data_IF_167363221118
#
_entry.id   IF_167363221118
#
_cell.length_a   1.000
_cell.length_b   1.000
_cell.length_c   1.000
_cell.angle_alpha   90.00
_cell.angle_beta   90.00
_cell.angle_gamma   90.00
#
_symmetry.space_group_name_H-M   'P 1'
#
loop_
_entity.id
_entity.type
_entity.pdbx_description
1 polymer ?
#
# COMPACT_ATOMS: atom_id res chain seq x y z
N UNK A 1 -27.60 0.04 32.81
CA UNK A 1 -26.45 -0.91 32.92
C UNK A 1 -25.74 0.06 31.92
N UNK A 2 -24.30 0.46 32.16
CA UNK A 2 -23.45 0.34 31.69
C UNK A 2 -22.81 -0.78 31.07
N UNK A 3 -22.57 -0.45 29.85
CA UNK A 3 -21.50 -1.82 29.26
C UNK A 3 -20.25 -1.06 28.42
N UNK A 4 -19.59 -1.70 27.57
CA UNK A 4 -18.69 -1.33 26.81
C UNK A 4 -18.54 -2.02 25.31
N UNK A 5 -17.62 -1.14 24.22
CA UNK A 5 -17.75 -2.21 23.19
C UNK A 5 -16.49 -2.03 23.05
N UNK A 6 -15.92 -3.33 22.39
CA UNK A 6 -14.48 -3.83 21.95
C UNK A 6 -14.51 -4.42 20.11
N UNK A 7 -13.60 -3.91 20.24
CA UNK A 7 -13.18 -4.22 18.90
C UNK A 7 -14.48 -3.64 17.35
N UNK A 8 -15.47 -2.72 17.92
CA UNK A 8 -16.36 -2.54 17.24
C UNK A 8 -17.78 -2.83 17.57
N UNK A 9 -17.24 -4.49 18.43
CA UNK A 9 -18.62 -4.79 18.90
C UNK A 9 -19.00 -5.21 20.44
N UNK A 10 -20.13 -5.22 20.72
CA UNK A 10 -20.76 -4.72 21.32
C UNK A 10 -21.92 -6.21 22.14
N UNK A 11 -21.31 -6.92 23.23
CA UNK A 11 -22.07 -7.85 23.72
C UNK A 11 -23.26 -7.44 24.28
N UNK A 12 -24.59 -7.74 24.18
CA UNK A 12 -25.83 -7.42 25.03
C UNK A 12 -25.66 -8.18 26.80
N UNK A 13 -24.89 -9.10 26.61
CA UNK A 13 -25.16 -10.20 27.98
C UNK A 13 -24.19 -9.64 28.84
N UNK A 14 -23.04 -8.58 28.41
CA UNK A 14 -21.83 -8.55 29.38
C UNK A 14 -22.58 -7.31 29.86
N UNK A 15 -22.70 -6.93 31.03
CA UNK A 15 -22.87 -5.42 31.75
C UNK A 15 -21.43 -5.43 33.17
N UNK A 16 -21.59 -3.88 32.85
CA UNK A 16 -20.36 -3.34 34.25
C UNK A 16 -21.34 -3.32 35.49
N UNK A 17 -20.40 -3.50 36.60
CA UNK A 17 -20.96 -3.69 37.72
C UNK A 17 -20.96 -2.33 37.90
N UNK A 18 -22.58 -2.20 38.97
CA UNK A 18 -22.91 -0.80 39.53
C UNK A 18 -21.99 -0.23 40.64
N UNK A 19 -21.31 0.83 40.47
CA UNK A 19 -19.92 1.42 41.08
C UNK A 19 -18.52 0.75 41.18
N UNK A 20 -18.37 0.31 39.99
CA UNK A 20 -16.85 0.15 39.31
C UNK A 20 -16.36 1.81 39.15
N UNK A 21 -15.92 1.84 39.88
CA UNK A 21 -14.60 3.11 39.94
C UNK A 21 -13.62 3.72 38.65
N UNK A 22 -13.73 3.82 37.52
CA UNK A 22 -12.32 3.92 36.52
C UNK A 22 -11.77 4.62 37.32
N UNK A 23 -10.22 4.37 36.90
CA UNK A 23 -8.88 5.05 37.12
C UNK A 23 -9.02 6.53 35.83
N UNK A 24 -9.13 7.70 36.69
CA UNK A 24 -9.27 9.13 36.06
C UNK A 24 -7.43 9.36 35.51
N UNK A 25 -6.56 8.59 35.89
CA UNK A 25 -5.40 8.61 35.48
C UNK A 25 -4.49 7.51 34.99
N UNK A 26 -3.16 7.72 34.13
CA UNK A 26 -2.75 6.24 34.00
C UNK A 26 -1.77 5.99 35.15
N UNK A 27 -1.23 5.18 35.66
CA UNK A 27 0.23 5.31 37.07
C UNK A 27 1.09 5.91 36.39
N UNK A 28 1.63 6.91 37.50
CA UNK A 28 2.51 7.76 37.29
C UNK A 28 3.95 7.16 38.10
N UNK A 29 4.55 6.88 37.56
CA UNK A 29 6.10 6.48 38.39
C UNK A 29 6.65 8.02 38.26
N UNK A 30 7.30 8.60 39.52
CA UNK A 30 7.80 9.81 40.07
C UNK A 30 9.59 9.23 40.28
N UNK A 31 10.08 9.98 39.55
CA UNK A 31 11.54 9.91 40.69
C UNK A 31 11.97 11.05 41.03
N UNK A 32 12.34 11.09 42.09
CA UNK A 32 12.54 12.36 43.05
C UNK A 32 14.51 11.77 43.98
N UNK A 33 14.94 12.81 43.91
CA UNK A 33 16.00 12.97 44.14
C UNK A 33 15.81 13.30 45.94
N UNK A 34 16.73 13.27 46.93
CA UNK A 34 16.85 13.41 47.81
C UNK A 34 18.36 13.98 48.00
N UNK A 35 18.47 15.23 49.09
CA UNK A 35 19.14 15.82 49.35
C UNK A 35 19.68 15.95 50.66
N UNK A 36 21.11 15.82 51.56
CA UNK A 36 21.18 16.20 52.62
C UNK A 36 20.70 17.37 53.13
N UNK A 37 20.63 17.95 54.04
CA UNK A 37 20.15 19.44 54.57
C UNK A 37 19.15 19.83 53.79
N UNK A 38 18.09 19.10 52.69
CA UNK A 38 17.32 19.33 52.09
C UNK A 38 15.76 18.90 52.79
N UNK A 39 14.69 19.74 53.55
CA UNK A 39 13.59 19.05 53.28
C UNK A 39 12.86 18.35 52.62
N UNK A 40 12.81 16.93 52.60
CA UNK A 40 11.83 16.75 51.01
C UNK A 40 12.99 15.79 49.99
N UNK A 41 12.03 15.82 48.68
CA UNK A 41 13.23 15.68 47.75
C UNK A 41 12.30 16.05 46.65
N UNK A 42 13.65 16.39 45.46
CA UNK A 42 13.32 17.32 44.45
C UNK A 42 12.98 16.43 43.22
N UNK A 43 12.13 16.63 42.15
CA UNK A 43 11.14 15.75 41.31
C UNK A 43 11.91 15.74 40.17
N UNK A 44 12.71 14.66 39.88
CA UNK A 44 13.42 14.72 38.51
C UNK A 44 12.70 14.55 37.41
N UNK A 45 11.92 13.41 37.09
CA UNK A 45 11.23 12.92 36.27
C UNK A 45 10.02 12.47 36.51
N UNK A 46 9.02 12.22 35.76
CA UNK A 46 7.41 11.60 35.71
C UNK A 46 7.25 10.61 35.15
N UNK A 47 7.01 9.92 34.69
CA UNK A 47 6.93 8.61 33.72
C UNK A 47 5.36 8.25 33.72
N UNK A 48 4.64 8.47 32.69
CA UNK A 48 3.35 7.77 32.80
C UNK A 48 3.15 6.50 32.15
N UNK A 49 2.47 5.57 33.30
CA UNK A 49 3.05 4.01 32.68
C UNK A 49 2.20 3.42 32.12
N UNK A 50 1.77 2.11 31.92
CA UNK A 50 0.61 1.74 30.88
C UNK A 50 -0.55 1.76 31.49
N UNK A 51 -1.71 2.06 31.03
CA UNK A 51 -2.80 1.84 31.89
C UNK A 51 -3.78 0.99 31.73
N UNK A 52 -4.13 0.36 33.29
CA UNK A 52 -4.94 -1.39 33.30
C UNK A 52 -6.08 -0.62 33.46
N UNK A 53 -7.22 -1.25 33.40
CA UNK A 53 -8.63 -1.38 33.58
C UNK A 53 -9.34 -2.66 34.09
N UNK A 54 -9.26 -2.58 35.34
CA UNK A 54 -10.02 -3.96 36.03
C UNK A 54 -11.44 -3.82 36.09
N UNK A 55 -12.29 -4.35 35.19
CA UNK A 55 -13.78 -4.11 34.96
C UNK A 55 -14.58 -4.80 35.48
N UNK A 56 -15.00 -5.01 36.63
CA UNK A 56 -16.13 -5.97 37.00
C UNK A 56 -17.15 -6.02 36.07
N UNK A 57 -17.44 -7.04 36.03
CA UNK A 57 -18.45 -7.73 34.47
C UNK A 57 -19.53 -8.62 35.22
N UNK A 58 -20.71 -8.47 34.83
CA UNK A 58 -21.81 -9.51 35.29
C UNK A 58 -21.92 -9.97 33.63
N UNK A 59 -22.27 -11.22 33.26
CA UNK A 59 -22.89 -11.84 32.70
C UNK A 59 -24.30 -12.62 32.56
N UNK A 60 -25.21 -12.18 31.90
CA UNK A 60 -26.56 -12.43 32.36
C UNK A 60 -26.92 -13.55 31.07
N UNK A 61 -26.74 -14.57 31.53
CA UNK A 61 -27.40 -15.66 30.44
C UNK A 61 -28.60 -15.73 29.83
N UNK A 62 -28.99 -15.26 28.13
CA UNK A 62 -30.00 -16.02 27.75
C UNK A 62 -30.86 -17.34 28.21
N UNK A 63 -32.06 -17.30 28.22
CA UNK A 63 -32.84 -18.60 27.83
C UNK A 63 -32.37 -19.54 27.02
N UNK A 64 -32.04 -20.60 27.61
CA UNK A 64 -31.62 -21.25 26.37
C UNK A 64 -29.87 -21.48 25.39
N UNK A 65 -29.37 -21.12 26.42
CA UNK A 65 -27.88 -20.88 25.98
C UNK A 65 -27.27 -21.26 27.50
N UNK A 66 -26.07 -22.16 26.93
CA UNK A 66 -25.67 -22.27 28.35
C UNK A 66 -23.96 -21.16 28.92
N UNK A 67 -23.60 -20.92 29.82
CA UNK A 67 -22.19 -20.61 30.11
C UNK A 67 -21.77 -20.65 29.64
N UNK A 68 -21.16 -22.02 29.34
CA UNK A 68 -19.63 -22.23 28.68
C UNK A 68 -19.71 -21.65 27.14
N UNK A 69 -20.79 -21.83 26.41
CA UNK A 69 -20.62 -21.16 25.17
C UNK A 69 -20.82 -19.87 25.33
N UNK A 70 -20.96 -19.17 25.93
CA UNK A 70 -20.58 -17.51 26.36
C UNK A 70 -19.11 -17.29 26.36
N UNK A 71 -18.60 -18.40 27.47
CA UNK A 71 -17.13 -17.94 27.22
C UNK A 71 -16.26 -18.54 26.43
N UNK A 72 -16.65 -19.09 25.54
CA UNK A 72 -16.23 -19.30 24.29
C UNK A 72 -15.86 -18.11 23.31
N UNK A 73 -17.41 -17.43 23.10
CA UNK A 73 -17.98 -16.37 22.39
C UNK A 73 -16.86 -15.05 23.00
N UNK A 74 -17.07 -14.87 24.03
CA UNK A 74 -15.98 -13.99 25.36
C UNK A 74 -14.75 -13.91 24.55
N UNK A 75 -14.47 -15.23 24.89
CA UNK A 75 -12.35 -15.65 24.51
C UNK A 75 -12.24 -15.09 23.12
N UNK A 76 -12.99 -15.86 22.36
CA UNK A 76 -13.09 -15.77 20.43
C UNK A 76 -12.88 -14.05 20.21
N UNK A 77 -13.83 -12.99 21.06
CA UNK A 77 -14.23 -11.99 21.27
C UNK A 77 -12.85 -10.23 21.59
N UNK A 78 -12.34 -11.23 22.56
CA UNK A 78 -11.92 -10.00 23.54
C UNK A 78 -10.28 -10.38 23.55
N UNK A 79 -9.60 -11.99 23.06
CA UNK A 79 -8.36 -12.29 22.73
C UNK A 79 -8.49 -12.06 21.67
N UNK A 80 -6.79 -10.88 20.81
CA UNK A 80 -6.24 -10.03 20.08
C UNK A 80 -5.30 -10.28 20.27
N UNK A 81 -4.53 -10.39 19.04
CA UNK A 81 -2.96 -10.02 19.03
C UNK A 81 -2.44 -8.79 19.13
N UNK A 82 -3.10 -7.76 18.81
CA UNK A 82 -3.06 -6.28 18.42
C UNK A 82 -3.89 -5.43 19.17
N UNK A 83 -3.52 -4.13 19.68
CA UNK A 83 -4.23 -3.38 20.77
C UNK A 83 -5.67 -3.30 19.52
N UNK A 84 -6.93 -3.07 20.46
CA UNK A 84 -7.94 -2.86 19.87
C UNK A 84 -8.88 -1.68 20.61
N UNK A 85 -9.76 -1.22 19.57
CA UNK A 85 -10.78 -0.05 20.23
C UNK A 85 -11.56 -0.72 21.32
N UNK A 86 -11.70 -0.03 22.68
CA UNK A 86 -12.27 -0.14 24.22
C UNK A 86 -12.82 0.99 24.06
N UNK A 87 -14.69 1.00 24.08
CA UNK A 87 -15.06 1.90 24.22
C UNK A 87 -15.86 2.15 24.87
N UNK A 88 -16.23 3.20 25.97
CA UNK A 88 -16.97 2.42 27.40
C UNK A 88 -18.30 3.75 27.34
N UNK A 89 -19.43 3.21 27.02
CA UNK A 89 -21.05 3.25 27.50
C UNK A 89 -20.58 5.00 28.02
N UNK A 90 -20.46 5.25 29.05
CA UNK A 90 -20.60 6.48 29.90
C UNK A 90 -19.28 7.47 28.68
N UNK A 91 -18.75 7.24 28.05
CA UNK A 91 -17.35 8.04 27.69
C UNK A 91 -17.88 7.57 25.94
N UNK A 92 -18.72 7.68 25.32
CA UNK A 92 -18.60 7.15 23.55
C UNK A 92 -17.74 7.88 22.95
N UNK A 93 -17.40 9.20 23.17
CA UNK A 93 -16.52 9.92 22.17
C UNK A 93 -14.71 9.89 22.69
N UNK A 94 -14.79 8.63 23.71
CA UNK A 94 -13.15 8.46 23.90
C UNK A 94 -13.40 6.91 23.45
N UNK A 95 -12.30 7.08 22.87
CA UNK A 95 -11.39 5.48 22.24
C UNK A 95 -10.69 5.27 23.37
N UNK A 96 -9.89 4.02 24.02
CA UNK A 96 -9.07 3.30 24.11
C UNK A 96 -8.30 2.38 23.20
N UNK A 97 -6.73 2.31 23.22
CA UNK A 97 -6.61 0.78 22.36
C UNK A 97 -6.05 0.13 23.65
N UNK A 98 -6.51 -0.89 23.85
CA UNK A 98 -6.56 -2.19 24.80
C UNK A 98 -5.93 -3.51 24.13
N UNK A 99 -5.88 -4.20 24.72
CA UNK A 99 -5.38 -5.41 24.94
C UNK A 99 -5.82 -6.59 26.31
N UNK A 100 -6.98 -7.61 26.17
CA UNK A 100 -6.76 -8.27 27.10
C UNK A 100 -5.67 -9.00 27.88
N UNK A 101 -5.73 -8.91 29.13
CA UNK A 101 -4.64 -9.95 29.58
C UNK A 101 -4.84 -10.64 30.91
N UNK A 102 -4.45 -11.62 31.01
CA UNK A 102 -4.55 -12.31 32.30
C UNK A 102 -6.01 -13.34 32.03
N UNK A 103 -6.12 -14.00 33.29
CA UNK A 103 -7.16 -15.57 33.01
C UNK A 103 -8.45 -14.81 33.50
N UNK A 104 -9.20 -15.23 32.65
CA UNK A 104 -10.97 -14.54 33.00
C UNK A 104 -11.63 -15.63 33.72
N UNK A 105 -11.81 -15.06 35.16
CA UNK A 105 -12.26 -16.22 35.97
C UNK A 105 -13.91 -15.71 36.32
N UNK A 106 -14.83 -16.99 36.19
CA UNK A 106 -15.92 -16.14 36.20
C UNK A 106 -16.75 -17.26 36.94
N UNK A 107 -17.15 -16.42 38.38
CA UNK A 107 -17.51 -17.11 39.43
C UNK A 107 -19.39 -16.97 39.10
N UNK A 108 -20.20 -18.46 39.16
CA UNK A 108 -21.19 -18.72 38.46
C UNK A 108 -22.39 -18.46 39.92
N UNK A 109 -23.14 -18.00 39.23
CA UNK A 109 -24.37 -17.60 40.64
C UNK A 109 -25.45 -17.86 40.00
N UNK A 110 -26.26 -19.27 39.73
CA UNK A 110 -27.38 -19.56 39.17
C UNK A 110 -27.44 -19.09 37.65
N UNK A 111 -27.99 -17.89 37.02
CA UNK A 111 -27.92 -17.58 35.62
C UNK A 111 -27.11 -16.49 35.89
N UNK A 112 -26.38 -15.71 36.54
CA UNK A 112 -25.67 -14.73 36.27
C UNK A 112 -23.97 -15.19 36.95
N UNK A 113 -23.38 -15.06 35.96
CA UNK A 113 -21.70 -15.00 35.61
C UNK A 113 -21.11 -13.79 36.41
N UNK A 114 -20.19 -13.43 37.67
CA UNK A 114 -19.55 -12.46 37.80
C UNK A 114 -18.07 -13.01 37.51
N UNK A 115 -17.58 -11.77 36.86
CA UNK A 115 -16.32 -12.11 36.61
C UNK A 115 -15.22 -9.95 36.77
N UNK A 116 -14.20 -10.26 36.39
CA UNK A 116 -13.19 -9.12 36.31
C UNK A 116 -12.63 -9.02 35.15
N UNK A 117 -12.64 -8.45 34.02
CA UNK A 117 -12.05 -8.24 33.00
C UNK A 117 -10.53 -7.51 33.14
N UNK A 118 -9.63 -7.83 32.81
CA UNK A 118 -8.30 -6.72 32.99
C UNK A 118 -7.87 -6.28 31.36
N UNK A 119 -7.83 -5.28 31.38
CA UNK A 119 -8.07 -4.77 30.03
C UNK A 119 -6.54 -3.44 30.18
N UNK A 120 -5.28 -4.08 29.63
CA UNK A 120 -4.06 -3.31 29.31
C UNK A 120 -4.29 -2.00 27.80
N UNK A 121 -3.87 -0.91 28.77
CA UNK A 121 -3.99 0.24 27.47
C UNK A 121 -2.57 0.49 26.98
N UNK A 122 -1.62 -0.41 26.38
CA UNK A 122 -0.05 0.03 26.00
C UNK A 122 0.14 1.68 25.60
N UNK A 123 -0.65 2.21 25.25
CA UNK A 123 -1.05 3.99 25.00
C UNK A 123 -1.85 3.78 26.16
N UNK A 124 -1.40 5.20 27.16
CA UNK A 124 -2.18 4.98 28.36
C UNK A 124 -3.44 6.46 28.32
N UNK A 125 -3.23 7.37 26.80
CA UNK A 125 -3.89 8.32 26.46
C UNK A 125 -5.31 8.05 25.88
N UNK A 126 -6.39 8.82 26.20
CA UNK A 126 -7.85 8.67 25.19
C UNK A 126 -7.64 9.52 24.10
N UNK A 127 -8.26 8.62 23.19
CA UNK A 127 -8.39 9.20 22.12
C UNK A 127 -9.18 9.96 21.41
N UNK A 128 -9.50 10.96 21.17
CA UNK A 128 -10.68 11.53 21.05
C UNK A 128 -11.24 11.09 19.01
N UNK A 129 -11.95 12.32 18.91
CA UNK A 129 -12.80 12.46 17.31
C UNK A 129 -11.31 13.07 16.39
N UNK A 130 -10.67 12.17 15.55
CA UNK A 130 -10.06 12.27 14.22
C UNK A 130 -10.21 13.46 14.05
N UNK A 131 -9.66 14.84 13.35
CA UNK A 131 -9.98 15.86 12.99
C UNK A 131 -8.93 16.37 11.33
N UNK A 132 -9.36 15.90 10.40
CA UNK A 132 -8.69 16.35 9.24
C UNK A 132 -9.27 17.94 8.92
N UNK A 133 -8.59 17.97 8.45
CA UNK A 133 -7.93 19.61 8.23
C UNK A 133 -7.12 19.62 6.74
N UNK A 134 -8.33 20.35 5.37
CA UNK A 134 -7.74 20.73 4.52
C UNK A 134 -6.64 21.74 4.72
N UNK A 135 -5.56 21.70 3.59
CA UNK A 135 -4.72 22.45 2.85
C UNK A 135 -5.17 23.19 1.86
N UNK A 136 -5.13 24.61 1.91
CA UNK A 136 -5.76 25.34 1.70
C UNK A 136 -4.74 26.77 0.67
N UNK A 137 -4.66 26.54 -0.67
CA UNK A 137 -3.53 27.58 -1.12
C UNK A 137 -4.36 29.31 -0.69
N UNK A 138 -4.36 29.79 0.17
CA UNK A 138 -4.41 31.08 0.06
C UNK A 138 -3.60 32.79 -0.30
N UNK A 139 -3.99 33.38 -1.03
CA UNK A 139 -3.21 34.54 -1.71
C UNK A 139 -1.85 34.44 -1.71
N UNK A 140 -1.05 33.23 -1.83
CA UNK A 140 0.15 32.67 -1.46
C UNK A 140 0.51 31.56 -2.56
N UNK A 141 1.97 31.59 -2.92
CA UNK A 141 2.10 30.07 -3.43
C UNK A 141 2.30 29.22 -2.49
N UNK A 142 1.92 29.18 -0.90
CA UNK A 142 2.36 28.13 -0.54
C UNK A 142 0.66 27.97 -0.23
N UNK A 143 0.81 26.07 0.52
CA UNK A 143 -0.65 25.29 0.61
C UNK A 143 -0.84 25.38 1.77
N UNK A 144 -1.07 26.01 2.77
CA UNK A 144 -1.06 25.90 4.26
C UNK A 144 -2.28 25.32 5.12
N UNK A 145 -2.17 24.72 6.23
CA UNK A 145 -3.18 24.56 6.63
C UNK A 145 -2.68 24.97 8.52
N UNK A 146 -3.57 25.80 9.11
CA UNK A 146 -3.56 25.81 10.36
C UNK A 146 -4.94 25.68 11.86
N UNK A 147 -4.31 24.74 12.55
CA UNK A 147 -5.58 24.03 13.51
C UNK A 147 -4.78 24.45 15.14
N UNK A 148 -5.16 24.02 15.67
CA UNK A 148 -4.95 24.11 17.13
C UNK A 148 -5.30 22.88 17.62
N UNK A 149 -4.20 22.00 18.45
CA UNK A 149 -4.75 21.12 18.94
C UNK A 149 -5.20 20.85 20.56
N UNK A 150 -6.46 20.72 19.98
CA UNK A 150 -6.99 20.99 21.79
C UNK A 150 -7.07 19.78 22.91
N UNK A 151 -5.54 18.62 22.45
CA UNK A 151 -5.56 17.83 22.89
C UNK A 151 -4.74 17.96 24.68
N UNK A 152 -4.58 16.94 25.12
CA UNK A 152 -3.91 17.55 26.45
C UNK A 152 -2.24 16.88 26.42
N UNK A 153 -2.20 15.74 24.64
CA UNK A 153 -0.81 15.50 25.08
C UNK A 153 -0.57 16.06 22.93
N UNK A 154 0.92 16.36 22.63
CA UNK A 154 1.49 16.69 21.32
C UNK A 154 0.99 15.12 20.87
N UNK A 155 0.41 15.56 19.65
CA UNK A 155 0.00 14.55 18.95
C UNK A 155 0.60 14.47 16.86
N UNK A 156 1.66 13.41 16.65
CA UNK A 156 2.13 13.67 15.67
C UNK A 156 0.99 13.71 14.43
N UNK A 157 1.25 14.94 13.64
CA UNK A 157 0.17 14.94 12.34
C UNK A 157 0.33 13.76 11.07
N UNK A 158 -0.89 13.12 10.92
CA UNK A 158 -0.51 12.05 8.93
C UNK A 158 -0.81 13.43 8.41
N UNK A 159 -0.11 13.55 7.30
CA UNK A 159 -0.51 14.31 6.35
C UNK A 159 -0.31 13.15 5.17
N UNK A 160 -1.50 13.63 4.63
CA UNK A 160 -1.74 12.93 3.07
C UNK A 160 -1.50 14.29 1.79
N UNK A 161 -0.91 13.74 0.70
CA UNK A 161 -0.44 14.34 -0.40
C UNK A 161 -0.68 13.74 -1.73
N UNK A 162 -1.69 14.12 -2.10
CA UNK A 162 -2.39 13.94 -3.70
C UNK A 162 -1.61 14.37 -4.94
N UNK A 163 -0.46 13.91 -5.65
CA UNK A 163 -0.02 15.35 -6.50
C UNK A 163 -0.47 14.79 -8.15
N UNK A 164 -0.91 16.42 -8.33
CA UNK A 164 -1.71 16.17 -9.45
C UNK A 164 -0.93 16.33 -10.82
N UNK A 165 0.57 17.22 -10.58
CA UNK A 165 1.55 17.22 -11.90
C UNK A 165 2.55 16.79 -11.46
N UNK A 166 4.01 16.13 -12.43
CA UNK A 166 5.39 15.73 -11.75
C UNK A 166 5.80 16.85 -11.67
N UNK A 167 6.82 16.88 -10.13
CA UNK A 167 7.24 17.53 -9.52
C UNK A 167 8.83 16.74 -9.33
N UNK A 168 9.95 17.63 -9.15
CA UNK A 168 11.04 16.92 -8.85
C UNK A 168 11.59 17.10 -7.18
N UNK A 169 10.72 17.64 -6.27
CA UNK A 169 10.61 18.03 -5.02
C UNK A 169 9.10 18.38 -4.22
N UNK A 170 9.02 17.89 -3.16
CA UNK A 170 8.18 17.96 -2.54
C UNK A 170 8.51 18.68 -0.57
N UNK A 171 8.52 19.86 -0.15
CA UNK A 171 8.68 20.24 1.13
C UNK A 171 7.24 20.12 2.08
N UNK A 172 7.35 19.51 3.04
CA UNK A 172 6.52 19.89 4.51
C UNK A 172 6.97 20.69 5.86
N UNK A 173 6.67 21.77 5.60
CA UNK A 173 7.44 22.61 7.15
C UNK A 173 5.61 22.40 7.98
N UNK A 174 6.38 21.91 9.20
CA UNK A 174 5.52 21.80 10.35
C UNK A 174 6.31 22.55 11.54
N UNK A 175 5.63 22.52 12.93
CA UNK A 175 6.31 22.91 13.96
C UNK A 175 5.65 24.54 13.98
N UNK A 176 5.95 25.60 15.52
CA UNK A 176 5.76 26.76 15.79
C UNK A 176 5.90 27.84 14.36
N UNK A 177 5.14 29.03 13.95
CA UNK A 177 5.73 29.22 13.28
C UNK A 177 5.57 31.18 13.67
N UNK A 178 6.50 31.92 13.18
CA UNK A 178 7.88 31.56 12.37
C UNK A 178 8.87 31.30 12.36
N UNK A 179 9.17 31.06 13.88
CA UNK A 179 10.62 30.53 14.28
C UNK A 179 10.23 28.72 15.14
N UNK A 180 11.05 28.36 15.21
CA UNK A 180 11.11 26.67 15.62
C UNK A 180 10.46 25.86 14.23
N UNK A 181 10.11 25.78 13.21
CA UNK A 181 9.81 25.13 12.08
C UNK A 181 11.47 24.09 11.88
N UNK A 182 10.28 22.85 12.23
CA UNK A 182 10.90 21.64 10.86
C UNK A 182 10.50 21.36 9.55
N UNK A 183 11.22 20.47 8.79
CA UNK A 183 11.06 20.58 7.76
C UNK A 183 10.89 19.06 7.02
N UNK A 184 10.33 18.78 6.09
CA UNK A 184 10.35 17.06 6.10
C UNK A 184 10.67 17.64 3.88
N UNK A 185 11.91 17.16 3.05
CA UNK A 185 11.98 16.67 2.26
C UNK A 185 11.75 15.45 1.36
N UNK A 186 10.85 15.49 0.28
CA UNK A 186 10.94 14.64 -0.66
C UNK A 186 11.73 14.91 -1.73
N UNK A 187 12.31 14.22 -2.62
CA UNK A 187 13.89 15.07 -3.68
C UNK A 187 14.31 16.08 -3.46
N UNK A 188 15.01 16.86 -4.85
CA UNK A 188 15.75 17.57 -4.51
C UNK A 188 15.21 18.95 -5.76
N UNK A 189 15.88 20.28 -4.97
CA UNK A 189 14.77 21.21 -6.04
C UNK A 189 16.03 21.39 -6.89
N UNK A 190 15.69 21.57 -8.32
CA UNK A 190 16.25 21.85 -9.53
C UNK A 190 17.25 22.93 -9.36
N UNK A 191 18.35 23.20 -10.20
CA UNK A 191 19.06 24.31 -10.52
C UNK A 191 18.57 25.04 -11.89
N UNK A 192 18.79 26.14 -11.48
CA UNK A 192 18.39 26.92 -12.79
C UNK A 192 18.96 26.50 -14.17
N UNK A 193 20.25 25.62 -13.99
CA UNK A 193 20.78 24.68 -15.54
C UNK A 193 20.36 23.88 -15.90
N UNK A 194 19.08 22.97 -15.29
CA UNK A 194 18.81 21.50 -15.03
C UNK A 194 17.39 21.03 -15.56
N UNK A 195 17.13 20.76 -16.91
CA UNK A 195 16.26 20.44 -17.81
C UNK A 195 15.72 19.03 -16.42
N UNK A 196 14.27 19.18 -16.68
CA UNK A 196 13.36 17.78 -16.15
C UNK A 196 13.45 17.02 -17.79
N UNK A 197 13.98 16.03 -17.14
CA UNK A 197 13.93 15.08 -18.20
C UNK A 197 13.25 13.73 -17.88
N UNK A 198 12.13 13.43 -17.58
CA UNK A 198 11.23 11.81 -17.07
C UNK A 198 12.10 10.36 -17.08
N UNK A 199 12.86 9.83 -16.65
CA UNK A 199 13.89 9.07 -17.21
C UNK A 199 13.13 7.46 -17.40
N UNK A 200 11.77 7.37 -17.52
CA UNK A 200 11.25 6.66 -18.77
C UNK A 200 10.13 6.96 -18.88
N UNK A 201 10.10 7.53 -20.04
CA UNK A 201 8.51 7.90 -21.24
C UNK A 201 8.69 6.36 -21.74
N UNK A 202 7.21 5.97 -21.90
CA UNK A 202 6.85 4.87 -22.25
C UNK A 202 5.95 5.30 -23.73
N UNK A 203 7.12 5.64 -24.88
CA UNK A 203 6.67 6.12 -26.44
C UNK A 203 5.71 5.17 -27.11
N UNK A 204 5.85 3.53 -27.19
CA UNK A 204 5.38 3.04 -27.55
C UNK A 204 4.90 1.42 -26.57
N UNK A 205 3.67 1.10 -26.48
CA UNK A 205 2.68 -0.02 -25.92
C UNK A 205 2.10 0.03 -27.33
N UNK A 206 2.07 -2.12 -27.60
CA UNK A 206 1.75 -2.96 -28.70
C UNK A 206 1.25 -4.14 -27.93
N UNK A 207 0.00 -4.16 -27.51
CA UNK A 207 -0.19 -5.39 -27.29
C UNK A 207 -0.54 -6.81 -28.01
N UNK A 208 0.25 -6.07 -29.08
CA UNK A 208 0.08 -7.25 -30.77
C UNK A 208 -1.49 -7.32 -30.86
N UNK A 209 -2.62 -6.86 -29.98
CA UNK A 209 -3.81 -7.57 -30.47
C UNK A 209 -4.96 -7.25 -31.69
N UNK A 210 -4.36 -6.22 -32.21
CA UNK A 210 -4.47 -5.59 -33.60
C UNK A 210 -3.33 -5.64 -34.72
N UNK A 211 -3.82 -5.78 -35.72
CA UNK A 211 -2.63 -5.48 -37.49
C UNK A 211 -2.85 -4.29 -37.53
N UNK A 212 -3.88 -3.12 -37.17
CA UNK A 212 -3.58 -2.12 -37.86
C UNK A 212 -3.03 -1.16 -37.19
N UNK A 213 -2.75 -0.21 -37.25
CA UNK A 213 -1.20 0.15 -37.85
C UNK A 213 0.05 -0.48 -38.19
N UNK A 214 0.42 -1.58 -38.40
CA UNK A 214 1.30 -2.49 -38.89
C UNK A 214 1.21 -1.90 -40.30
N UNK A 215 1.71 -1.71 -41.20
CA UNK A 215 1.99 -1.83 -42.80
C UNK A 215 2.97 -3.19 -43.31
N UNK A 216 2.18 -3.82 -43.94
CA UNK A 216 2.81 -5.04 -44.67
C UNK A 216 4.45 -4.73 -45.13
N UNK A 217 5.14 -5.49 -45.41
CA UNK A 217 6.51 -5.27 -46.43
C UNK A 217 6.05 -6.39 -47.22
N UNK A 218 6.13 -6.13 -48.56
CA UNK A 218 5.77 -6.87 -49.72
C UNK A 218 7.18 -6.80 -50.41
N UNK A 219 7.46 -8.05 -51.15
CA UNK A 219 9.15 -8.14 -51.93
C UNK A 219 10.50 -8.14 -51.17
N UNK A 220 11.38 -7.86 -51.28
CA UNK A 220 12.52 -8.77 -50.93
C UNK A 220 13.41 -7.32 -49.54
N UNK A 221 13.11 -7.39 -48.48
CA UNK A 221 13.77 -6.68 -47.35
C UNK A 221 14.94 -7.65 -47.08
N UNK A 222 16.05 -6.92 -47.11
CA UNK A 222 17.51 -7.22 -46.40
C UNK A 222 17.32 -8.83 -47.33
N UNK A 223 17.46 -10.17 -46.17
CA UNK A 223 17.56 -11.42 -46.79
C UNK A 223 16.55 -12.02 -46.80
N UNK A 224 15.11 -11.34 -46.82
CA UNK A 224 13.83 -11.69 -46.38
C UNK A 224 12.96 -11.59 -47.36
N UNK A 225 12.29 -12.39 -47.72
CA UNK A 225 11.11 -12.01 -48.71
C UNK A 225 9.98 -11.65 -47.73
N UNK A 226 8.66 -10.79 -48.17
CA UNK A 226 7.86 -10.68 -47.86
C UNK A 226 7.00 -11.22 -48.49
N UNK A 227 6.39 -12.98 -48.84
CA UNK A 227 5.23 -13.70 -49.00
C UNK A 227 4.01 -14.30 -47.76
N UNK A 228 4.30 -13.79 -46.85
CA UNK A 228 3.43 -13.98 -45.93
C UNK A 228 2.44 -13.20 -45.64
N UNK A 229 1.28 -13.57 -44.65
CA UNK A 229 0.01 -12.78 -44.19
C UNK A 229 0.65 -12.91 -42.50
N UNK A 230 0.35 -11.90 -41.92
CA UNK A 230 -0.01 -11.17 -40.40
C UNK A 230 -1.22 -11.66 -39.86
N UNK A 231 -1.83 -12.28 -38.71
CA UNK A 231 -2.55 -12.33 -38.29
C UNK A 231 -2.87 -12.21 -36.46
N UNK A 232 -4.00 -11.99 -36.11
CA UNK A 232 -4.20 -11.91 -34.60
C UNK A 232 -4.34 -13.07 -34.64
N UNK A 233 -3.47 -13.41 -33.07
CA UNK A 233 -3.97 -14.83 -32.38
C UNK A 233 -4.06 -14.24 -31.09
N UNK A 234 -5.83 -14.57 -30.96
CA UNK A 234 -6.49 -14.55 -29.63
C UNK A 234 -6.38 -13.44 -29.15
N UNK A 235 -6.63 -12.06 -29.86
CA UNK A 235 -6.03 -10.77 -28.99
C UNK A 235 -4.80 -10.54 -28.56
N UNK A 236 -3.69 -11.20 -28.50
CA UNK A 236 -2.98 -11.30 -27.54
C UNK A 236 -1.53 -11.26 -28.10
N UNK A 237 -1.14 -11.68 -29.57
CA UNK A 237 -0.40 -11.72 -30.13
C UNK A 237 -0.67 -11.87 -31.67
N UNK A 238 0.70 -11.46 -32.63
CA UNK A 238 0.60 -11.49 -33.91
C UNK A 238 1.46 -12.73 -34.44
N UNK A 239 1.19 -13.57 -35.08
CA UNK A 239 1.74 -14.44 -35.86
C UNK A 239 1.31 -14.80 -37.43
N UNK A 240 2.22 -15.69 -38.23
CA UNK A 240 2.25 -15.77 -39.12
C UNK A 240 1.58 -17.24 -39.79
N UNK A 241 0.03 -17.36 -40.28
CA UNK A 241 -0.33 -18.26 -40.77
C UNK A 241 -0.30 -18.82 -41.86
N UNK A 242 0.40 -17.74 -42.96
CA UNK A 242 0.36 -18.31 -43.74
C UNK A 242 2.57 -17.53 -44.19
N UNK A 243 3.31 -18.31 -44.99
CA UNK A 243 4.90 -17.33 -44.66
C UNK A 243 4.83 -17.39 -46.51
N UNK A 244 4.21 -18.30 -47.11
CA UNK A 244 4.47 -17.55 -49.07
C UNK A 244 4.28 -19.24 -49.52
N UNK A 245 4.03 -19.43 -50.79
CA UNK A 245 4.18 -20.41 -51.97
C UNK A 245 4.84 -21.68 -51.48
N UNK A 246 4.61 -22.61 -51.42
CA UNK A 246 5.91 -23.82 -51.05
C UNK A 246 6.73 -23.59 -52.56
N UNK A 247 7.71 -24.11 -52.02
CA UNK A 247 9.15 -24.05 -52.86
C UNK A 247 9.36 -22.73 -52.79
N UNK A 248 9.04 -21.60 -52.44
CA UNK A 248 10.06 -20.35 -52.07
C UNK A 248 11.20 -20.17 -51.34
N UNK A 249 12.54 -20.21 -52.60
CA UNK A 249 13.75 -20.16 -51.48
C UNK A 249 14.12 -18.90 -50.41
N UNK A 250 14.90 -19.18 -49.75
CA UNK A 250 15.68 -18.35 -48.77
C UNK A 250 14.69 -17.91 -47.62
N UNK A 251 14.58 -16.92 -47.26
CA UNK A 251 13.43 -16.65 -45.36
C UNK A 251 12.65 -15.97 -46.11
N UNK A 252 10.79 -16.17 -45.78
CA UNK A 252 9.86 -15.92 -46.51
C UNK A 252 9.25 -16.02 -45.37
N UNK A 253 7.47 -14.65 -45.12
CA UNK A 253 7.11 -14.76 -44.16
C UNK A 253 6.24 -14.10 -44.12
N UNK A 254 5.47 -13.17 -43.24
CA UNK A 254 4.41 -12.14 -42.52
C UNK A 254 5.66 -11.00 -42.05
N UNK A 255 6.01 -10.35 -43.13
CA UNK A 255 6.88 -9.10 -42.61
C UNK A 255 5.49 -7.60 -42.15
N UNK A 256 6.04 -6.86 -41.28
CA UNK A 256 5.63 -6.18 -40.93
C UNK A 256 5.86 -4.53 -40.49
N UNK A 257 6.01 -3.61 -40.68
CA UNK A 257 6.70 -2.19 -39.65
C UNK A 257 5.74 -1.26 -39.26
N UNK A 258 6.07 -0.45 -38.20
CA UNK A 258 4.81 -0.12 -37.83
C UNK A 258 6.44 1.28 -37.26
N UNK A 259 5.39 2.99 -37.41
CA UNK A 259 6.31 3.74 -37.06
C UNK A 259 6.46 4.14 -35.44
N UNK A 260 7.56 4.66 -34.96
CA UNK A 260 7.34 4.71 -33.09
C UNK A 260 7.17 6.10 -33.46
N UNK A 261 5.97 6.75 -32.96
CA UNK A 261 5.45 7.68 -32.00
C UNK A 261 6.41 9.16 -32.07
N UNK A 262 6.34 10.18 -32.56
CA UNK A 262 7.64 11.17 -32.28
C UNK A 262 8.66 11.37 -32.48
N UNK A 263 9.31 10.35 -33.59
CA UNK A 263 9.89 10.15 -34.36
C UNK A 263 11.38 9.59 -34.19
N UNK A 264 12.29 9.75 -34.59
CA UNK A 264 13.54 9.18 -34.26
C UNK A 264 13.96 9.25 -32.56
N UNK A 265 13.79 7.89 -32.03
CA UNK A 265 14.35 8.21 -30.86
C UNK A 265 15.57 7.74 -30.16
N UNK A 266 16.49 8.52 -29.80
CA UNK A 266 17.89 7.99 -29.30
C UNK A 266 17.34 7.62 -27.73
N UNK A 267 18.24 7.10 -27.22
CA UNK A 267 18.71 6.21 -25.16
C UNK A 267 17.39 5.72 -25.29
N UNK A 268 16.96 4.22 -25.90
CA UNK A 268 15.77 4.17 -25.45
C UNK A 268 16.02 2.50 -24.67
N UNK A 269 14.70 1.87 -24.44
CA UNK A 269 14.67 0.44 -23.80
C UNK A 269 13.86 -0.07 -24.22
N UNK A 270 13.61 -1.44 -24.74
CA UNK A 270 12.55 -2.29 -25.94
C UNK A 270 12.79 -3.68 -24.95
N UNK A 271 11.23 -3.81 -24.51
CA UNK A 271 10.39 -5.44 -24.02
C UNK A 271 9.55 -5.71 -25.55
N UNK A 272 10.75 -6.55 -25.90
CA UNK A 272 9.53 -7.62 -26.83
C UNK A 272 8.94 -9.22 -26.37
N UNK A 273 8.18 -9.48 -26.58
CA UNK A 273 7.94 -10.81 -26.21
C UNK A 273 8.05 -11.62 -27.13
N UNK A 274 8.62 -12.95 -27.58
CA UNK A 274 8.79 -13.64 -28.84
C UNK A 274 9.14 -15.59 -28.48
N UNK A 275 7.70 -15.51 -29.43
CA UNK A 275 7.13 -17.23 -29.10
C UNK A 275 7.64 -18.05 -30.27
N UNK A 276 9.08 -18.50 -30.28
CA UNK A 276 8.89 -19.51 -31.75
C UNK A 276 8.43 -21.02 -31.41
N UNK A 277 7.85 -21.66 -32.18
CA UNK A 277 7.49 -23.00 -32.20
C UNK A 277 7.49 -24.07 -33.31
N UNK A 278 8.75 -24.78 -33.22
CA UNK A 278 9.28 -25.87 -34.36
C UNK A 278 9.24 -26.92 -33.58
N UNK A 279 8.33 -28.09 -34.56
CA UNK A 279 7.86 -29.26 -34.14
C UNK A 279 8.95 -30.31 -34.83
N UNK A 280 9.00 -29.98 -36.22
CA UNK A 280 9.15 -30.66 -36.69
C UNK A 280 10.99 -30.15 -38.00
N UNK A 281 11.65 -30.83 -38.22
CA UNK A 281 12.65 -30.45 -39.14
C UNK A 281 12.02 -29.63 -40.77
N UNK A 282 10.78 -29.66 -40.85
CA UNK A 282 10.28 -28.89 -42.10
C UNK A 282 9.77 -27.63 -41.31
N UNK A 283 9.82 -27.47 -39.94
CA UNK A 283 8.97 -26.17 -39.59
C UNK A 283 10.46 -25.06 -38.85
N UNK A 284 11.56 -25.44 -39.19
CA UNK A 284 12.50 -24.48 -38.78
C UNK A 284 12.31 -22.92 -39.28
N UNK A 285 12.98 -21.95 -39.04
CA UNK A 285 12.15 -20.51 -38.98
C UNK A 285 12.79 -19.35 -38.13
N UNK A 286 12.52 -18.31 -38.05
CA UNK A 286 12.90 -17.49 -37.04
C UNK A 286 12.11 -16.46 -37.19
N UNK A 287 12.22 -15.65 -35.68
CA UNK A 287 11.23 -14.54 -35.28
C UNK A 287 12.38 -13.30 -35.29
N UNK A 288 11.99 -12.38 -35.95
CA UNK A 288 12.80 -11.75 -36.07
C UNK A 288 12.14 -9.80 -35.62
N UNK A 289 12.46 -9.27 -35.04
CA UNK A 289 12.36 -7.64 -34.54
C UNK A 289 13.36 -6.78 -35.42
N UNK A 290 13.41 -5.77 -35.75
CA UNK A 290 14.09 -5.00 -36.37
C UNK A 290 13.44 -3.26 -36.14
N UNK A 291 14.88 -2.68 -35.57
CA UNK A 291 14.72 -1.33 -35.55
C UNK A 291 14.89 -0.40 -36.43
N UNK A 292 14.36 0.19 -37.40
CA UNK A 292 14.73 0.96 -37.88
C UNK A 292 15.26 2.25 -38.02
N UNK A 293 16.32 2.81 -39.04
CA UNK A 293 16.02 4.43 -38.80
C UNK A 293 14.81 5.17 -39.36
N UNK A 294 15.20 6.59 -40.37
CA UNK A 294 13.89 7.54 -40.90
C UNK A 294 13.96 7.16 -42.08
N UNK A 295 15.40 6.33 -42.55
CA UNK A 295 15.02 5.92 -44.05
C UNK A 295 15.06 4.80 -44.34
N UNK A 296 14.21 3.58 -43.67
CA UNK A 296 14.25 2.51 -43.34
C UNK A 296 15.37 1.14 -42.94
N UNK A 297 16.79 1.91 -43.37
CA UNK A 297 17.81 1.01 -42.29
C UNK A 297 17.55 0.30 -41.30
N UNK A 298 18.27 -0.95 -41.10
CA UNK A 298 18.23 -1.88 -40.02
C UNK A 298 19.39 -1.07 -39.35
N UNK A 299 18.78 -0.54 -37.76
CA UNK A 299 20.05 -0.17 -37.43
C UNK A 299 20.26 -1.04 -35.63
N UNK A 300 19.21 -2.10 -35.10
CA UNK A 300 19.51 -3.76 -34.59
C UNK A 300 18.48 -4.80 -34.99
N UNK A 301 18.72 -5.37 -35.13
CA UNK A 301 18.45 -6.73 -35.40
C UNK A 301 18.21 -7.68 -33.74
N UNK A 302 17.21 -8.31 -33.57
CA UNK A 302 17.46 -9.42 -32.35
C UNK A 302 16.44 -10.52 -33.60
N UNK A 303 16.61 -11.17 -33.65
CA UNK A 303 16.06 -12.65 -33.57
C UNK A 303 16.37 -14.02 -32.86
N UNK A 304 15.37 -15.00 -32.80
CA UNK A 304 15.12 -15.79 -31.83
C UNK A 304 14.90 -16.81 -33.49
N UNK A 305 16.24 -17.88 -33.53
CA UNK A 305 16.21 -18.67 -34.55
C UNK A 305 16.16 -20.25 -34.14
N UNK A 306 15.41 -21.43 -34.69
CA UNK A 306 15.58 -22.63 -34.59
C UNK A 306 16.00 -23.18 -36.40
N UNK A 307 17.17 -23.64 -36.18
CA UNK A 307 17.93 -23.81 -37.99
C UNK A 307 18.41 -24.78 -37.34
N UNK A 308 17.60 -25.83 -38.35
CA UNK A 308 18.15 -27.07 -38.95
C UNK A 308 19.25 -27.47 -39.16
N UNK A 309 19.79 -26.41 -40.41
CA UNK A 309 20.91 -26.48 -41.45
C UNK A 309 22.07 -26.12 -40.82
N UNK A 310 22.10 -25.12 -39.98
CA UNK A 310 23.53 -24.51 -39.27
C UNK A 310 23.85 -25.31 -37.95
N UNK A 311 22.98 -26.33 -37.60
CA UNK A 311 23.68 -27.12 -36.56
C UNK A 311 25.17 -28.28 -37.39
N UNK A 312 26.17 -27.83 -36.81
CA UNK A 312 27.21 -28.55 -37.14
C UNK A 312 26.86 -30.12 -36.93
N UNK A 313 27.23 -30.88 -37.48
CA UNK A 313 27.10 -32.64 -36.76
C UNK A 313 28.95 -32.51 -36.60
#
# INVERSE_FOLDING_TARGET
MSSFSFNGERKSYIHIERGWKRPVWAPLRRNFLSVPSYPGARLLNTQTEMRVFSVPVGIIVPSGTKLEILKEDIADWLITDQPKELIFDVEPNRTYLAVINEEFDIDEFVDIGQGTLKFICPMPYKLGKTNTHKFTQSWSTEITSNFTNKGSVEVPALIEIEAKKPSTFLDVWFGAYPYDRDYFRIGYPLTVEETTVQERERVLWDEMSTTIGWTPVTGVFDDMKGTGELKVKDATAIYSPYYGEEGTKGFHGGIAKKSIPGGPMQDFEMEVRVHLQSKNIDQMGRVEVLLLDEASNIVTRINMNDLYWDAEI
#
